data_IF_642572945270
#
_entry.id   IF_642572945270
#
_cell.length_a   1.000
_cell.length_b   1.000
_cell.length_c   1.000
_cell.angle_alpha   90.00
_cell.angle_beta   90.00
_cell.angle_gamma   90.00
#
_symmetry.space_group_name_H-M   'P 1'
#
loop_
_entity.id
_entity.type
_entity.pdbx_description
1 polymer ?
#
# COMPACT_ATOMS: atom_id res chain seq x y z
N UNK A 1 10.48 -31.10 -4.20
CA UNK A 1 10.96 -30.12 -5.54
C UNK A 1 11.96 -29.39 -4.39
N UNK A 2 13.20 -29.67 -4.39
CA UNK A 2 14.07 -28.66 -3.82
C UNK A 2 14.76 -28.19 -4.57
N UNK A 3 14.90 -27.18 -4.24
CA UNK A 3 15.37 -25.54 -5.17
C UNK A 3 16.32 -24.95 -4.10
N UNK A 4 17.60 -24.47 -5.35
CA UNK A 4 18.55 -23.68 -4.58
C UNK A 4 18.85 -22.25 -4.95
N UNK A 5 19.09 -21.07 -3.96
CA UNK A 5 18.76 -19.59 -4.56
C UNK A 5 20.33 -19.26 -5.35
N UNK A 6 21.08 -17.86 -5.09
CA UNK A 6 21.89 -17.93 -6.54
C UNK A 6 22.90 -17.92 -6.29
N UNK A 7 23.50 -18.97 -7.12
CA UNK A 7 25.11 -19.37 -7.90
C UNK A 7 25.35 -18.91 -9.11
N UNK A 8 26.69 -18.88 -9.43
CA UNK A 8 27.59 -18.17 -10.54
C UNK A 8 27.11 -19.04 -11.41
N UNK A 9 26.67 -18.56 -12.84
CA UNK A 9 26.11 -19.58 -13.92
C UNK A 9 27.38 -20.09 -14.38
N UNK A 10 26.99 -21.66 -15.01
CA UNK A 10 28.22 -22.07 -15.94
C UNK A 10 27.23 -21.68 -17.20
N UNK A 11 27.93 -22.14 -18.59
CA UNK A 11 27.21 -21.93 -20.07
C UNK A 11 26.00 -21.70 -19.73
N UNK A 12 25.49 -20.75 -18.95
CA UNK A 12 24.01 -20.58 -18.86
C UNK A 12 22.89 -21.29 -18.37
N UNK A 13 23.44 -22.30 -17.18
CA UNK A 13 22.43 -22.78 -16.45
C UNK A 13 21.87 -22.23 -15.54
N UNK A 14 22.31 -21.17 -15.22
CA UNK A 14 21.43 -20.35 -14.25
C UNK A 14 20.61 -19.19 -14.65
N UNK A 15 19.24 -19.32 -14.70
CA UNK A 15 18.30 -18.18 -14.84
C UNK A 15 17.54 -17.72 -14.01
N UNK A 16 17.22 -16.58 -13.13
CA UNK A 16 16.62 -16.17 -12.10
C UNK A 16 15.69 -15.14 -12.61
N UNK A 17 14.28 -15.44 -12.35
CA UNK A 17 13.59 -14.65 -12.57
C UNK A 17 13.08 -13.36 -11.37
N UNK A 18 12.53 -12.20 -11.18
CA UNK A 18 12.18 -11.37 -10.12
C UNK A 18 11.56 -12.36 -9.28
N UNK A 19 10.23 -13.47 -8.90
CA UNK A 19 10.38 -14.18 -8.21
C UNK A 19 10.94 -14.63 -7.34
N UNK A 20 12.19 -14.72 -7.98
CA UNK A 20 13.45 -15.38 -7.11
C UNK A 20 13.80 -14.47 -6.08
N UNK A 21 13.96 -13.21 -7.02
CA UNK A 21 14.34 -12.11 -5.39
C UNK A 21 13.96 -11.81 -4.70
N UNK A 22 11.97 -11.34 -5.11
CA UNK A 22 11.27 -11.17 -4.62
C UNK A 22 10.88 -12.16 -3.14
N UNK A 23 11.34 -13.65 -3.24
CA UNK A 23 11.20 -14.68 -2.45
C UNK A 23 11.94 -14.55 -1.54
N UNK A 24 13.77 -14.46 -2.13
CA UNK A 24 14.62 -13.95 -0.89
C UNK A 24 14.96 -12.67 -0.08
N UNK A 25 14.47 -11.24 -0.74
CA UNK A 25 14.18 -10.50 0.01
C UNK A 25 12.97 -9.81 1.12
N UNK A 26 11.86 -11.23 0.63
CA UNK A 26 10.62 -11.08 1.50
C UNK A 26 10.87 -11.78 2.68
N UNK A 27 11.81 -12.87 2.59
CA UNK A 27 12.47 -14.04 3.54
C UNK A 27 12.70 -12.81 4.56
N UNK A 28 13.47 -11.94 4.15
CA UNK A 28 14.23 -11.12 5.23
C UNK A 28 13.58 -9.41 5.49
N UNK A 29 12.17 -9.47 5.03
CA UNK A 29 11.93 -7.82 4.93
C UNK A 29 10.44 -8.06 4.62
N UNK A 30 10.01 -7.07 6.26
CA UNK A 30 8.57 -7.42 6.10
C UNK A 30 7.93 -6.45 5.60
N UNK A 31 6.26 -6.67 5.05
CA UNK A 31 5.57 -5.85 4.07
C UNK A 31 5.54 -4.54 5.00
N UNK A 32 5.51 -3.64 4.33
CA UNK A 32 5.52 -2.22 4.98
C UNK A 32 5.81 -1.11 3.95
N UNK A 33 5.94 0.39 4.79
CA UNK A 33 5.84 1.15 4.16
C UNK A 33 7.50 1.64 4.94
N UNK A 34 8.46 2.39 3.84
CA UNK A 34 9.99 2.75 4.59
C UNK A 34 9.39 4.27 5.12
N UNK A 35 9.21 4.13 6.27
CA UNK A 35 8.91 5.10 7.65
C UNK A 35 9.92 6.21 7.94
N UNK A 36 11.10 6.36 6.79
CA UNK A 36 12.26 7.53 6.94
C UNK A 36 11.90 8.50 7.50
N UNK A 37 11.07 9.20 6.81
CA UNK A 37 10.09 10.16 6.82
C UNK A 37 8.97 10.10 7.19
N UNK A 38 8.35 11.06 8.00
CA UNK A 38 6.91 10.76 8.75
C UNK A 38 6.34 11.36 7.85
N UNK A 39 6.54 11.84 6.47
CA UNK A 39 5.24 12.31 5.62
C UNK A 39 5.13 10.82 4.47
N UNK A 40 6.23 10.40 4.83
CA UNK A 40 6.46 9.14 3.79
C UNK A 40 5.12 8.31 2.81
N UNK A 41 4.81 8.61 1.94
CA UNK A 41 3.01 8.30 1.58
C UNK A 41 1.84 8.66 2.34
N UNK A 42 2.16 9.44 3.07
CA UNK A 42 1.24 10.68 3.78
C UNK A 42 -0.28 10.63 2.77
N UNK A 43 -1.24 10.51 3.42
CA UNK A 43 -2.83 10.57 2.69
C UNK A 43 -3.00 12.08 3.34
N UNK A 44 -3.37 13.48 2.33
CA UNK A 44 -3.32 14.24 2.74
C UNK A 44 -4.83 15.05 1.69
N UNK A 45 -5.74 15.87 2.20
CA UNK A 45 -6.85 16.44 1.50
C UNK A 45 -6.16 17.27 0.27
N UNK A 46 -6.89 16.89 -0.55
CA UNK A 46 -6.62 17.26 -2.08
C UNK A 46 -7.84 18.49 -2.54
N UNK A 47 -8.04 18.75 -3.82
CA UNK A 47 -9.00 19.83 -3.97
C UNK A 47 -10.76 18.51 -4.40
N UNK A 48 -11.51 19.26 -3.94
CA UNK A 48 -12.80 18.65 -4.06
C UNK A 48 -12.80 17.35 -3.52
N UNK A 49 -13.41 16.35 -4.05
CA UNK A 49 -13.60 14.86 -3.47
C UNK A 49 -11.95 14.19 -3.79
N UNK A 50 -10.66 14.77 -3.77
CA UNK A 50 -9.68 14.05 -3.84
C UNK A 50 -8.69 14.69 -2.88
N UNK A 51 -7.77 13.57 -2.70
CA UNK A 51 -7.25 12.95 -1.73
C UNK A 51 -5.33 13.08 -2.27
N UNK A 52 -4.39 13.96 -1.86
CA UNK A 52 -3.00 13.48 -2.60
C UNK A 52 -2.49 12.69 -1.58
N UNK A 53 -1.47 12.15 -2.21
CA UNK A 53 -0.69 11.42 -0.97
C UNK A 53 1.06 11.77 -1.61
N UNK A 54 2.12 11.88 -0.68
CA UNK A 54 3.19 12.07 -0.96
C UNK A 54 4.28 11.27 -1.28
N UNK A 55 5.37 11.68 -1.60
CA UNK A 55 6.39 11.04 -1.95
C UNK A 55 6.77 10.38 -1.02
N UNK A 56 7.00 8.92 -1.38
CA UNK A 56 7.60 7.71 -0.62
C UNK A 56 7.78 6.92 -1.50
N UNK A 57 7.77 5.68 -0.49
CA UNK A 57 8.12 4.00 -0.89
C UNK A 57 7.93 3.39 -0.14
N UNK A 58 7.19 1.93 -0.28
CA UNK A 58 6.70 1.15 0.31
C UNK A 58 7.52 -0.50 0.06
N UNK A 59 7.53 -1.58 0.68
CA UNK A 59 7.62 -2.76 0.22
C UNK A 59 6.26 -3.71 0.38
N UNK A 60 6.03 -4.84 -0.27
CA UNK A 60 5.09 -5.73 -0.47
C UNK A 60 5.52 -6.85 -1.20
N UNK A 61 5.70 -8.23 -0.57
CA UNK A 61 5.81 -9.47 -0.76
C UNK A 61 7.16 -9.85 -1.94
N UNK A 62 7.76 -8.76 -1.12
CA UNK A 62 9.12 -8.62 -2.06
C UNK A 62 9.87 -7.61 -2.97
N UNK A 63 8.25 -6.90 -3.21
CA UNK A 63 8.44 -6.21 -4.50
C UNK A 63 8.77 -4.54 -3.54
N UNK A 64 9.36 -4.05 -4.44
CA UNK A 64 9.70 -2.54 -4.29
C UNK A 64 8.35 -1.42 -4.83
N UNK A 65 8.09 -0.58 -4.17
CA UNK A 65 6.93 0.84 -4.78
C UNK A 65 8.00 1.97 -4.83
N UNK A 66 7.28 2.97 -5.06
CA UNK A 66 8.01 4.05 -5.44
C UNK A 66 7.15 5.28 -5.62
N UNK A 67 6.58 5.76 -5.09
CA UNK A 67 5.65 7.50 -5.45
C UNK A 67 6.77 8.32 -5.36
N UNK A 68 7.15 8.95 -6.81
CA UNK A 68 8.65 10.05 -7.27
C UNK A 68 7.61 11.48 -7.16
N UNK A 69 6.06 11.69 -7.12
CA UNK A 69 5.80 12.99 -6.82
C UNK A 69 4.80 12.54 -5.87
N UNK A 70 3.71 13.97 -5.57
CA UNK A 70 2.77 13.90 -4.85
C UNK A 70 1.58 13.15 -5.97
N UNK A 71 0.71 12.68 -5.12
CA UNK A 71 0.37 11.32 -6.12
C UNK A 71 -1.69 11.82 -5.94
N UNK A 72 -2.47 12.53 -6.94
CA UNK A 72 -4.01 12.83 -6.34
C UNK A 72 -4.63 11.31 -6.82
N UNK A 73 -5.26 11.18 -6.25
CA UNK A 73 -7.05 10.50 -6.24
C UNK A 73 -7.68 10.57 -5.97
N UNK A 74 -9.16 10.59 -7.10
CA UNK A 74 -10.02 11.76 -7.12
C UNK A 74 -10.68 10.44 -6.47
N UNK A 75 -11.74 9.93 -5.21
CA UNK A 75 -12.51 9.21 -4.46
C UNK A 75 -13.88 9.84 -5.45
N UNK A 76 -14.98 8.34 -5.50
CA UNK A 76 -16.18 8.64 -6.21
C UNK A 76 -17.08 9.25 -5.68
N UNK A 77 -18.00 10.17 -6.34
CA UNK A 77 -19.08 11.28 -5.99
C UNK A 77 -19.55 10.65 -4.95
N UNK A 78 -20.02 11.37 -3.87
CA UNK A 78 -20.32 10.97 -2.58
C UNK A 78 -22.09 10.58 -2.44
N UNK A 79 -22.41 9.66 -1.70
CA UNK A 79 -23.59 9.41 -1.59
C UNK A 79 -24.53 10.35 -1.47
N UNK A 80 -25.76 10.65 -1.73
CA UNK A 80 -26.77 12.08 -1.10
C UNK A 80 -27.20 11.60 -0.18
N UNK A 81 -27.21 10.34 0.51
CA UNK A 81 -28.11 9.98 1.47
C UNK A 81 -27.32 9.27 2.59
N UNK A 82 -26.31 8.70 2.21
CA UNK A 82 -25.84 7.76 3.37
C UNK A 82 -23.97 7.87 3.03
N UNK A 83 -23.04 8.41 4.55
CA UNK A 83 -21.76 8.16 4.43
C UNK A 83 -21.09 6.54 3.91
N UNK A 84 -20.24 6.52 3.66
CA UNK A 84 -19.24 5.55 3.63
C UNK A 84 -17.88 5.78 4.13
N UNK A 85 -17.36 4.81 3.96
CA UNK A 85 -15.96 4.74 4.21
C UNK A 85 -14.82 4.14 3.15
N UNK A 86 -14.12 5.40 2.64
CA UNK A 86 -13.05 4.28 1.50
C UNK A 86 -11.27 4.27 1.92
N UNK A 87 -10.87 3.60 1.68
CA UNK A 87 -9.59 3.03 1.70
C UNK A 87 -8.28 3.53 0.76
N UNK A 88 -7.54 4.32 0.75
CA UNK A 88 -6.29 4.76 0.30
C UNK A 88 -5.19 3.69 0.16
N UNK A 89 -4.98 2.50 -0.57
CA UNK A 89 -4.13 1.81 -0.53
C UNK A 89 -3.50 1.34 -1.70
N UNK A 90 -2.30 0.73 -1.04
CA UNK A 90 -1.09 0.37 -2.04
C UNK A 90 -1.03 -1.27 -2.09
N UNK A 91 -1.39 -1.15 -3.82
CA UNK A 91 -2.07 -2.48 -3.91
C UNK A 91 -0.81 -3.47 -4.80
N UNK A 92 -0.29 -4.39 -4.56
CA UNK A 92 0.68 -5.15 -5.00
C UNK A 92 -0.54 -6.22 -5.99
N UNK A 93 -0.38 -6.41 -7.32
CA UNK A 93 -0.51 -7.67 -8.27
C UNK A 93 0.29 -8.21 -8.84
N UNK A 94 0.21 -9.38 -8.59
CA UNK A 94 0.83 -10.45 -9.66
C UNK A 94 0.56 -10.83 -10.68
N UNK A 95 -0.49 -10.91 -10.99
CA UNK A 95 -1.29 -11.19 -12.46
C UNK A 95 -0.44 -9.52 -12.97
N UNK A 96 -1.04 -8.21 -12.99
CA UNK A 96 -0.88 -7.02 -13.55
C UNK A 96 1.00 -6.76 -13.40
N UNK A 97 1.14 -7.69 -12.33
CA UNK A 97 3.21 -7.37 -12.24
C UNK A 97 2.80 -5.78 -11.61
N UNK A 98 2.33 -4.83 -10.84
CA UNK A 98 2.56 -4.22 -10.42
C UNK A 98 2.54 -3.39 -9.15
N UNK A 99 3.08 -2.20 -8.35
CA UNK A 99 2.41 -1.67 -7.16
C UNK A 99 2.07 -0.81 -7.22
N UNK A 100 0.80 -0.12 -7.17
CA UNK A 100 -0.06 1.09 -7.46
C UNK A 100 -0.79 1.50 -6.37
N UNK A 101 -0.82 2.50 -5.89
CA UNK A 101 -2.04 3.11 -5.04
C UNK A 101 -2.92 3.01 -5.70
N UNK A 102 -4.05 3.14 -5.01
CA UNK A 102 -5.67 2.88 -5.36
C UNK A 102 -6.94 3.21 -3.95
N UNK A 103 -7.59 4.06 -4.76
CA UNK A 103 -8.87 3.91 -3.95
C UNK A 103 -9.49 2.64 -4.06
N UNK A 104 -9.87 1.85 -2.62
CA UNK A 104 -11.47 1.41 -2.70
C UNK A 104 -12.13 2.05 -2.26
N UNK A 105 -13.28 1.85 -3.08
CA UNK A 105 -14.71 2.45 -2.49
C UNK A 105 -15.26 1.56 -1.45
N UNK A 106 -16.12 2.31 -0.78
CA UNK A 106 -16.31 1.77 0.30
C UNK A 106 -18.31 1.64 -0.03
N UNK A 107 -19.00 0.71 1.04
CA UNK A 107 -20.47 0.85 0.85
C UNK A 107 -21.25 1.96 1.77
N UNK A 108 -22.17 2.91 0.96
CA UNK A 108 -22.66 3.89 1.75
C UNK A 108 -23.84 3.27 2.71
N UNK A 109 -24.19 4.14 3.89
CA UNK A 109 -25.01 3.29 4.94
C UNK A 109 -24.60 3.89 6.22
N UNK A 110 -25.88 3.86 6.84
CA UNK A 110 -26.21 5.01 8.10
C UNK A 110 -25.11 4.46 9.36
N UNK A 111 -23.98 3.57 8.85
CA UNK A 111 -23.05 3.02 9.92
C UNK A 111 -22.08 2.88 9.34
N UNK A 112 -21.33 3.09 8.09
CA UNK A 112 -20.40 2.61 6.98
C UNK A 112 -19.43 2.19 8.16
N UNK A 113 -18.76 1.00 7.63
CA UNK A 113 -17.59 0.30 7.76
C UNK A 113 -16.29 0.45 6.56
N UNK A 114 -15.63 0.48 6.49
CA UNK A 114 -14.22 0.07 5.68
C UNK A 114 -14.42 -0.98 4.96
N UNK A 115 -13.88 -0.84 3.77
CA UNK A 115 -13.97 -2.29 2.99
C UNK A 115 -12.91 -3.38 3.38
N UNK A 116 -12.84 -4.48 3.01
CA UNK A 116 -11.95 -5.48 3.60
C UNK A 116 -10.77 -5.29 2.58
N UNK A 117 -9.48 -5.76 3.05
CA UNK A 117 -8.58 -5.62 2.51
C UNK A 117 -8.28 -6.82 1.32
N UNK A 118 -7.92 -6.49 0.61
CA UNK A 118 -7.57 -8.13 -0.31
C UNK A 118 -5.69 -8.49 0.12
N UNK A 119 -5.78 -9.88 0.55
CA UNK A 119 -4.60 -10.13 0.86
C UNK A 119 -4.45 -11.95 0.64
N UNK A 120 -4.32 -12.30 -0.68
CA UNK A 120 -3.93 -13.35 -1.35
C UNK A 120 -2.58 -13.43 -1.87
N UNK A 121 -2.37 -14.75 -2.92
CA UNK A 121 -1.62 -14.96 -3.49
C UNK A 121 -1.48 -14.31 -4.59
N UNK A 122 -2.64 -13.25 -5.17
CA UNK A 122 -2.82 -12.27 -6.59
C UNK A 122 -2.79 -11.06 -6.42
N UNK A 123 -2.90 -10.86 -5.13
CA UNK A 123 -3.45 -9.20 -4.99
C UNK A 123 -3.20 -9.17 -3.32
N UNK A 124 -2.43 -8.35 -2.67
CA UNK A 124 -2.16 -7.66 -1.63
C UNK A 124 -1.50 -6.23 -1.54
N UNK A 125 -2.94 -6.04 -0.13
CA UNK A 125 -3.00 -4.57 -0.12
C UNK A 125 -2.59 -4.02 1.08
N UNK A 126 -1.97 -3.15 1.54
CA UNK A 126 -1.66 -2.32 2.48
C UNK A 126 -2.08 -0.81 2.50
N UNK A 127 -2.91 -0.28 3.71
CA UNK A 127 -3.76 0.78 3.76
C UNK A 127 -2.76 1.87 4.41
N UNK A 128 -2.92 2.59 3.34
CA UNK A 128 -2.02 4.28 4.05
C UNK A 128 -2.93 4.86 5.11
N UNK A 129 -4.44 5.21 4.30
CA UNK A 129 -5.12 5.99 5.44
C UNK A 129 -6.91 5.24 4.52
N UNK A 130 -8.08 5.59 5.89
CA UNK A 130 -9.54 5.27 5.66
C UNK A 130 -9.42 7.10 5.40
N UNK A 131 -10.62 7.13 4.41
CA UNK A 131 -11.36 8.44 4.09
C UNK A 131 -12.56 8.32 4.00
N UNK A 132 -13.30 8.91 5.76
CA UNK A 132 -14.67 9.20 5.72
C UNK A 132 -15.34 9.87 4.90
N UNK A 133 -16.06 9.49 3.56
CA UNK A 133 -16.61 10.26 2.56
C UNK A 133 -18.37 10.98 3.41
N UNK A 134 -18.85 12.09 4.04
CA UNK A 134 -20.09 12.33 4.18
C UNK A 134 -20.46 12.28 3.38
N UNK A 135 -21.98 12.04 3.65
CA UNK A 135 -23.01 12.10 2.59
C UNK A 135 -23.36 13.54 1.99
N UNK A 136 -23.54 13.98 1.06
CA UNK A 136 -23.53 14.89 -0.18
C UNK A 136 -22.09 15.55 0.08
N UNK A 137 -21.16 14.96 0.79
CA UNK A 137 -19.98 15.63 0.27
C UNK A 137 -19.51 16.35 -0.83
N UNK A 138 -18.98 17.41 -0.75
CA UNK A 138 -18.50 18.14 -2.10
C UNK A 138 -16.64 18.13 -1.70
N UNK A 139 -16.78 18.10 -0.67
CA UNK A 139 -15.15 18.29 -0.50
C UNK A 139 -14.47 17.25 0.58
N UNK A 140 -13.09 16.56 0.82
CA UNK A 140 -12.31 15.84 1.58
C UNK A 140 -11.65 17.04 2.41
N UNK A 141 -11.98 16.78 3.90
CA UNK A 141 -11.02 17.71 4.82
C UNK A 141 -9.96 16.76 5.61
N UNK A 142 -9.25 17.30 6.36
CA UNK A 142 -7.97 16.26 7.19
C UNK A 142 -8.79 15.44 8.48
N UNK A 143 -10.33 16.06 8.89
CA UNK A 143 -10.38 15.13 9.79
C UNK A 143 -11.50 14.05 9.83
N UNK A 144 -11.32 13.82 8.09
CA UNK A 144 -12.02 12.83 7.35
C UNK A 144 -10.93 12.00 6.84
N UNK A 145 -9.71 11.90 7.40
CA UNK A 145 -8.83 11.11 6.51
C UNK A 145 -8.14 10.41 8.47
N UNK A 146 -8.55 9.24 8.42
CA UNK A 146 -7.62 8.11 9.30
C UNK A 146 -6.43 7.95 9.05
N UNK A 147 -5.11 7.97 9.27
CA UNK A 147 -4.26 7.58 9.24
C UNK A 147 -3.78 5.94 9.29
N UNK A 148 -3.42 5.39 8.95
CA UNK A 148 -3.28 3.78 8.99
C UNK A 148 -2.28 3.32 8.83
N UNK A 149 -1.01 4.13 8.77
CA UNK A 149 0.23 3.73 7.95
C UNK A 149 1.25 3.18 9.05
N UNK A 150 1.02 3.31 10.33
CA UNK A 150 1.55 2.93 11.31
C UNK A 150 0.44 1.56 12.15
N UNK A 151 -0.15 1.74 11.54
CA UNK A 151 -1.14 0.47 12.19
C UNK A 151 -0.87 -0.64 12.01
N UNK A 152 0.06 -1.87 12.09
CA UNK A 152 0.57 -3.37 11.95
C UNK A 152 -0.33 -4.26 11.47
N UNK A 153 -1.72 -3.80 11.57
CA UNK A 153 -2.86 -4.83 11.27
C UNK A 153 -3.02 -4.14 9.44
N UNK A 154 -3.24 -3.16 9.41
CA UNK A 154 -3.25 -2.27 8.09
C UNK A 154 -2.91 -1.98 7.06
N UNK A 155 -1.26 -1.42 7.16
CA UNK A 155 -0.64 -1.21 6.95
C UNK A 155 0.69 -1.70 7.60
N UNK A 156 1.30 -0.68 8.43
CA UNK A 156 2.72 -1.26 9.17
C UNK A 156 3.60 -0.92 8.63
N UNK A 157 4.97 -0.69 9.21
CA UNK A 157 6.33 -0.14 8.65
C UNK A 157 6.86 -1.61 8.33
N UNK A 158 7.93 -1.40 7.26
CA UNK A 158 8.88 -2.35 6.90
C UNK A 158 9.40 -2.76 8.04
N UNK A 159 10.18 -3.96 8.13
CA UNK A 159 11.02 -4.34 9.34
C UNK A 159 11.98 -5.11 8.69
N UNK A 160 13.11 -5.85 9.49
CA UNK A 160 14.21 -6.28 8.78
C UNK A 160 15.00 -7.56 10.00
N UNK A 161 14.95 -8.58 9.17
CA UNK A 161 15.39 -9.64 10.51
C UNK A 161 17.07 -9.70 10.07
N UNK A 162 17.56 -8.74 9.81
CA UNK A 162 19.37 -8.16 9.46
C UNK A 162 19.11 -7.15 11.00
N UNK A 163 19.73 -7.25 11.62
CA UNK A 163 19.98 -6.20 12.97
C UNK A 163 21.61 -5.90 12.43
N UNK A 164 21.93 -4.41 12.27
CA UNK A 164 23.05 -4.06 12.10
C UNK A 164 24.24 -4.08 13.77
N UNK A 165 25.02 -4.98 13.70
CA UNK A 165 26.07 -4.35 14.94
C UNK A 165 26.76 -3.98 14.23
N UNK A 166 27.32 -2.22 14.99
CA UNK A 166 28.00 -1.55 15.10
C UNK A 166 29.13 -2.00 15.99
N UNK A 167 30.38 -2.53 15.06
CA UNK A 167 31.54 -2.66 15.94
C UNK A 167 32.20 -1.06 16.19
#
# INVERSE_FOLDING_TARGET
MEKSGFFNSSNGDRIYDATDFATYFGSLVSNGIFYKDTTNLQVTPGSGMAVNIAVGSGWINGYHYENTAVLSKTLETANGSFPRIDRIVMRWSFLERNIIITVLTGTATASPSAPALTRNSDVYELCLAEILVPQAATSITIGNITDTRLNSILCGTVNSLVTAVYE
#
